data_IF_130943417533
#
_entry.id   IF_130943417533
#
_cell.length_a   1.000
_cell.length_b   1.000
_cell.length_c   1.000
_cell.angle_alpha   90.00
_cell.angle_beta   90.00
_cell.angle_gamma   90.00
#
_symmetry.space_group_name_H-M   'P 1'
#
loop_
_entity.id
_entity.type
_entity.pdbx_description
1 polymer ?
#
# COMPACT_ATOMS: atom_id res chain seq x y z
N UNK A 1 10.56 -0.84 4.82
CA UNK A 1 10.18 -2.22 5.52
C UNK A 1 10.71 -3.14 4.38
N UNK A 2 11.34 -4.66 5.02
CA UNK A 2 11.90 -5.40 4.28
C UNK A 2 11.06 -6.54 4.03
N UNK A 3 10.91 -6.88 2.78
CA UNK A 3 10.30 -7.60 2.40
C UNK A 3 10.90 -9.13 2.31
N UNK A 4 10.15 -10.08 3.50
CA UNK A 4 10.78 -11.54 3.70
C UNK A 4 11.73 -12.15 2.27
N UNK A 5 12.66 -13.10 3.08
CA UNK A 5 13.06 -13.30 1.71
C UNK A 5 12.53 -14.57 1.14
N UNK A 6 11.89 -14.97 1.73
CA UNK A 6 10.80 -16.02 0.85
C UNK A 6 10.32 -15.83 0.04
N UNK A 7 9.14 -14.51 0.79
CA UNK A 7 8.19 -13.78 -0.65
C UNK A 7 8.97 -12.94 -1.82
N UNK A 8 10.37 -12.55 -1.31
CA UNK A 8 10.96 -12.29 -2.81
C UNK A 8 11.25 -13.39 -3.97
N UNK A 9 11.54 -14.34 -3.23
CA UNK A 9 11.64 -15.83 -4.14
C UNK A 9 10.72 -15.91 -4.69
N UNK A 10 9.55 -16.23 -4.20
CA UNK A 10 8.13 -16.28 -4.76
C UNK A 10 7.74 -15.46 -5.37
N UNK A 11 7.88 -14.26 -5.49
CA UNK A 11 7.74 -13.10 -6.30
C UNK A 11 8.78 -13.40 -7.40
N UNK A 12 10.07 -13.09 -7.89
CA UNK A 12 11.10 -13.87 -8.30
C UNK A 12 10.30 -14.81 -9.35
N UNK A 13 10.43 -16.05 -8.76
CA UNK A 13 9.36 -17.57 -9.36
C UNK A 13 8.14 -17.10 -10.20
N UNK A 14 7.29 -16.52 -9.85
CA UNK A 14 6.22 -16.04 -10.49
C UNK A 14 6.26 -15.36 -11.57
N UNK A 15 7.10 -14.21 -11.34
CA UNK A 15 7.37 -13.43 -12.62
C UNK A 15 8.16 -14.32 -13.63
N UNK A 16 9.19 -14.88 -12.94
CA UNK A 16 9.88 -15.33 -14.22
C UNK A 16 8.92 -17.13 -15.09
N UNK A 17 8.08 -17.23 -14.28
CA UNK A 17 7.19 -18.31 -15.14
C UNK A 17 6.13 -17.25 -15.95
N UNK A 18 6.63 -16.00 -16.36
CA UNK A 18 5.34 -14.68 -16.83
C UNK A 18 4.10 -14.51 -16.61
N UNK A 19 3.59 -14.92 -15.16
CA UNK A 19 2.75 -14.56 -14.30
C UNK A 19 2.80 -13.16 -13.74
N UNK A 20 1.58 -12.66 -13.17
CA UNK A 20 1.39 -11.17 -12.46
C UNK A 20 1.38 -11.44 -10.75
N UNK A 21 2.02 -10.80 -10.06
CA UNK A 21 1.86 -10.87 -8.35
C UNK A 21 1.06 -9.93 -8.20
N UNK A 22 0.27 -10.05 -7.36
CA UNK A 22 -0.39 -8.82 -6.33
C UNK A 22 0.05 -8.66 -4.58
N UNK A 23 0.45 -7.33 -4.98
CA UNK A 23 0.58 -7.06 -3.31
C UNK A 23 -0.12 -5.96 -3.06
N UNK A 24 -0.58 -6.53 -1.76
CA UNK A 24 -1.80 -6.10 -0.96
C UNK A 24 -1.62 -5.36 -0.05
N UNK A 25 -1.78 -4.24 0.20
CA UNK A 25 -1.39 -3.82 1.56
C UNK A 25 -2.63 -3.46 2.44
N UNK A 26 -2.60 -4.02 3.70
CA UNK A 26 -3.96 -3.69 4.04
C UNK A 26 -4.41 -2.05 4.80
N UNK A 27 -5.10 -1.04 4.11
CA UNK A 27 -4.70 0.01 4.93
C UNK A 27 -6.34 0.76 4.58
N UNK A 28 -6.94 0.07 5.08
CA UNK A 28 -8.41 0.49 5.49
C UNK A 28 -8.55 1.61 6.80
N UNK A 29 -8.23 3.12 6.34
CA UNK A 29 -7.91 3.77 7.58
C UNK A 29 -6.62 4.76 7.88
N UNK A 30 -5.73 4.21 6.85
CA UNK A 30 -4.38 5.03 7.57
C UNK A 30 -3.71 5.67 6.37
N UNK A 31 -4.26 7.06 6.15
CA UNK A 31 -3.48 8.35 5.38
C UNK A 31 -1.98 8.12 6.22
N UNK A 32 -1.10 8.72 5.54
CA UNK A 32 0.61 8.52 6.43
C UNK A 32 0.32 9.79 7.26
N UNK A 33 0.76 9.41 8.55
CA UNK A 33 1.15 10.52 9.58
C UNK A 33 2.50 10.90 9.61
N UNK A 34 2.75 11.55 10.13
CA UNK A 34 4.47 11.96 9.87
C UNK A 34 4.23 11.12 12.21
N UNK A 35 4.75 10.57 12.13
CA UNK A 35 5.97 10.16 13.55
C UNK A 35 7.52 10.69 13.56
N UNK A 36 7.46 11.21 14.83
CA UNK A 36 9.08 10.25 15.33
C UNK A 36 9.20 9.56 16.01
N UNK A 37 10.50 8.97 15.29
CA UNK A 37 10.99 7.45 16.05
C UNK A 37 11.48 7.45 17.20
N UNK A 38 12.18 8.25 17.64
CA UNK A 38 12.81 8.27 18.81
C UNK A 38 11.59 8.23 20.02
N UNK A 39 10.41 9.57 19.85
CA UNK A 39 9.42 9.48 21.19
C UNK A 39 8.41 9.52 21.32
N UNK A 40 8.04 8.47 19.85
CA UNK A 40 6.24 8.63 19.38
C UNK A 40 5.38 9.43 19.34
N UNK A 41 5.93 10.85 19.15
CA UNK A 41 5.29 11.98 18.22
C UNK A 41 4.59 11.91 17.12
N UNK A 42 3.27 11.62 17.03
CA UNK A 42 2.64 11.89 15.78
C UNK A 42 1.81 13.44 15.71
N UNK A 43 2.13 13.60 14.78
CA UNK A 43 1.35 14.73 13.36
C UNK A 43 0.21 15.01 13.77
N UNK A 44 -0.53 16.11 14.30
CA UNK A 44 -2.29 16.47 14.83
C UNK A 44 -2.45 17.67 14.46
N UNK A 45 -3.55 17.87 14.03
CA UNK A 45 -4.32 18.96 13.19
C UNK A 45 -4.57 19.84 14.28
N UNK A 46 -3.68 20.94 14.47
CA UNK A 46 -4.23 22.15 15.44
C UNK A 46 -5.45 23.21 15.54
N UNK A 47 -6.39 22.68 14.74
CA UNK A 47 -7.93 23.54 14.32
C UNK A 47 -8.96 22.69 15.02
N UNK A 48 -8.56 20.81 14.84
CA UNK A 48 -9.63 19.74 15.22
C UNK A 48 -9.71 18.27 15.68
N UNK A 49 -8.01 18.45 16.40
CA UNK A 49 -7.54 17.29 16.81
C UNK A 49 -7.75 16.21 15.72
N UNK A 50 -7.67 15.85 14.55
CA UNK A 50 -7.60 15.12 13.93
C UNK A 50 -6.09 14.89 13.70
N UNK A 51 -5.55 13.56 12.84
CA UNK A 51 -4.32 13.07 12.78
C UNK A 51 -3.97 13.92 11.17
N UNK A 52 -2.93 14.75 11.14
CA UNK A 52 -2.74 15.36 9.89
C UNK A 52 -2.32 14.27 8.73
N UNK A 53 -2.49 14.11 7.79
CA UNK A 53 -1.74 13.35 6.72
C UNK A 53 -0.39 13.72 6.01
N UNK A 54 0.79 12.75 5.74
CA UNK A 54 1.46 13.49 4.82
C UNK A 54 0.90 13.29 3.37
N UNK A 55 1.52 14.28 2.28
CA UNK A 55 1.69 13.98 1.33
C UNK A 55 2.69 14.64 0.34
N UNK A 56 3.21 13.14 0.11
CA UNK A 56 4.57 13.09 -0.42
C UNK A 56 5.04 13.89 -1.33
N UNK A 57 4.30 14.05 -2.43
CA UNK A 57 4.06 14.58 -4.20
C UNK A 57 3.91 15.72 -3.46
N UNK A 58 3.19 16.60 -2.81
CA UNK A 58 3.09 18.28 -2.62
C UNK A 58 4.27 18.42 -1.69
N UNK A 59 4.99 17.62 -0.65
CA UNK A 59 5.40 17.96 0.52
C UNK A 59 4.95 18.84 1.52
N UNK A 60 3.61 18.68 1.73
CA UNK A 60 2.75 19.04 2.79
C UNK A 60 2.22 17.83 3.87
N UNK A 61 1.83 18.57 5.11
CA UNK A 61 0.80 18.09 5.89
C UNK A 61 -0.73 18.45 5.78
N UNK A 62 -1.58 17.83 5.74
CA UNK A 62 -3.07 17.91 5.40
C UNK A 62 -3.66 17.30 6.70
N UNK A 63 -4.79 18.11 6.73
CA UNK A 63 -5.89 17.45 7.73
C UNK A 63 -7.11 17.55 6.23
N UNK A 64 -7.32 16.29 6.54
CA UNK A 64 -8.63 15.67 5.36
C UNK A 64 -10.52 16.13 6.23
N UNK A 65 -10.07 16.60 8.07
CA UNK A 65 -11.12 17.02 8.40
C UNK A 65 -11.49 18.68 8.64
N UNK A 66 -10.67 19.06 8.35
CA UNK A 66 -10.89 20.64 8.31
C UNK A 66 -9.86 21.65 7.36
N UNK A 67 -9.61 20.61 5.89
CA UNK A 67 -8.58 21.37 5.13
C UNK A 67 -7.85 22.04 5.63
N UNK A 68 -7.23 21.95 6.58
CA UNK A 68 -6.06 22.66 6.90
C UNK A 68 -4.95 22.24 6.38
N UNK A 69 -3.71 22.77 6.23
CA UNK A 69 -2.10 22.45 5.53
C UNK A 69 -0.94 23.13 6.25
N UNK A 70 0.05 22.45 6.55
CA UNK A 70 1.33 23.19 7.28
C UNK A 70 2.41 22.23 6.50
N UNK A 71 3.48 22.83 6.22
CA UNK A 71 4.76 22.08 6.53
C UNK A 71 5.07 21.19 7.40
N UNK A 72 5.62 20.18 7.01
CA UNK A 72 6.17 18.77 7.99
C UNK A 72 7.31 19.61 8.60
N UNK A 73 7.23 19.52 9.87
CA UNK A 73 8.27 20.37 10.70
C UNK A 73 9.68 19.52 10.59
N UNK A 74 10.93 20.72 10.40
CA UNK A 74 12.34 19.68 10.35
C UNK A 74 12.71 18.76 11.17
N UNK A 75 12.45 19.09 12.67
CA UNK A 75 12.60 18.37 13.39
C UNK A 75 10.94 18.14 14.63
N UNK A 76 11.35 17.00 15.17
CA UNK A 76 10.52 16.72 16.46
C UNK A 76 9.99 17.93 17.65
N UNK A 77 8.53 18.14 17.57
CA UNK A 77 8.21 19.27 18.02
C UNK A 77 8.25 19.24 19.65
N UNK A 78 8.19 17.74 19.93
CA UNK A 78 8.39 17.15 21.23
C UNK A 78 9.67 16.81 21.86
N UNK A 79 10.46 16.35 20.88
CA UNK A 79 12.28 15.92 21.26
C UNK A 79 13.32 16.69 21.16
N UNK A 80 12.86 17.38 19.77
CA UNK A 80 13.73 18.33 19.22
C UNK A 80 14.92 17.39 17.87
N UNK A 81 14.75 16.08 18.42
CA UNK A 81 15.15 15.06 17.37
C UNK A 81 14.81 15.01 15.74
N UNK A 82 15.84 14.40 14.50
CA UNK A 82 15.57 14.89 13.17
C UNK A 82 14.63 13.79 12.71
N UNK A 83 14.50 12.38 13.25
CA UNK A 83 14.16 11.32 12.44
C UNK A 83 12.41 11.29 12.53
N UNK A 84 12.18 11.94 11.76
CA UNK A 84 10.52 12.28 11.60
C UNK A 84 10.31 11.23 10.30
N UNK A 85 9.01 10.24 10.62
CA UNK A 85 8.97 9.49 9.49
C UNK A 85 7.44 9.34 9.21
N UNK A 86 7.06 9.44 8.02
CA UNK A 86 5.67 9.15 7.47
C UNK A 86 5.52 7.43 7.93
N UNK A 87 4.66 7.65 8.63
CA UNK A 87 3.42 5.78 8.92
C UNK A 87 2.63 6.22 8.47
N UNK A 88 2.24 5.05 7.48
CA UNK A 88 0.96 4.38 6.67
C UNK A 88 1.71 4.78 5.24
N UNK A 89 2.55 5.05 4.71
CA UNK A 89 2.80 5.60 3.28
C UNK A 89 3.25 4.09 2.42
N UNK A 90 2.46 3.18 3.19
CA UNK A 90 2.52 1.37 2.79
C UNK A 90 3.27 1.27 1.06
N UNK A 91 1.88 1.80 0.43
CA UNK A 91 1.83 1.28 -1.17
C UNK A 91 3.32 1.89 -1.90
N UNK A 92 3.42 3.15 -1.15
CA UNK A 92 4.76 3.81 -2.14
C UNK A 92 5.98 3.14 -1.85
N UNK A 93 5.84 2.97 -0.63
CA UNK A 93 7.38 2.28 -0.07
C UNK A 93 7.41 1.01 -0.42
N UNK A 94 6.47 0.22 -0.55
CA UNK A 94 6.26 -1.14 -1.21
C UNK A 94 6.81 -0.79 -2.89
N UNK A 95 6.11 0.15 -3.40
CA UNK A 95 6.16 0.13 -4.81
C UNK A 95 7.90 0.53 -5.03
N UNK A 96 8.50 2.06 -4.35
CA UNK A 96 9.73 2.12 -4.27
C UNK A 96 10.67 0.87 -4.39
N UNK A 97 10.57 0.13 -3.14
CA UNK A 97 11.12 -1.33 -2.92
C UNK A 97 10.97 -2.14 -3.65
N UNK A 98 10.38 -2.37 -4.46
CA UNK A 98 9.67 -3.55 -5.51
C UNK A 98 10.51 -3.11 -6.84
N UNK A 99 10.57 -2.04 -7.14
CA UNK A 99 11.20 -1.51 -8.14
C UNK A 99 13.22 -1.85 -8.58
N UNK A 100 13.21 -1.09 -6.76
CA UNK A 100 14.72 -2.07 -6.35
C UNK A 100 15.10 -3.35 -6.70
N UNK A 101 14.27 -4.41 -6.04
CA UNK A 101 14.17 -5.68 -5.99
C UNK A 101 14.21 -6.26 -7.37
N UNK A 102 13.22 -5.56 -8.58
CA UNK A 102 12.58 -6.41 -9.90
C UNK A 102 12.91 -5.22 -10.68
N UNK A 103 13.91 -4.75 -10.54
CA UNK A 103 13.76 -3.33 -11.65
C UNK A 103 13.31 -3.80 -13.28
N UNK A 104 13.76 -5.36 -13.68
CA UNK A 104 13.11 -5.47 -15.36
C UNK A 104 11.32 -5.70 -15.08
N UNK A 105 10.97 -5.19 -14.27
CA UNK A 105 9.49 -6.07 -14.24
C UNK A 105 8.67 -4.49 -13.75
N UNK A 106 7.24 -4.17 -14.58
CA UNK A 106 6.59 -3.33 -14.32
C UNK A 106 5.99 -3.21 -12.81
N UNK A 107 6.08 -2.62 -11.84
CA UNK A 107 5.61 -2.32 -10.89
C UNK A 107 4.30 -1.14 -11.06
N UNK A 108 3.10 -1.59 -10.70
CA UNK A 108 2.02 -0.81 -11.22
C UNK A 108 1.33 -0.16 -9.45
N UNK A 109 1.33 0.73 -9.19
CA UNK A 109 0.61 1.19 -7.67
C UNK A 109 -0.99 1.84 -8.47
N UNK A 110 -2.03 1.28 -7.67
CA UNK A 110 -3.30 1.40 -7.86
C UNK A 110 -3.75 1.82 -6.29
N UNK A 111 -3.87 3.13 -6.46
CA UNK A 111 -4.47 3.39 -4.99
C UNK A 111 -5.73 5.02 -5.48
N UNK A 112 -6.09 5.28 -4.47
CA UNK A 112 -6.93 6.46 -5.03
C UNK A 112 -5.84 7.50 -5.39
N UNK A 113 -5.19 7.68 -4.63
CA UNK A 113 -4.17 9.54 -5.17
C UNK A 113 -3.64 8.48 -6.84
N UNK A 114 -3.28 7.71 -7.10
CA UNK A 114 -2.41 7.12 -8.27
C UNK A 114 -3.45 6.91 -9.76
N UNK A 115 -5.46 6.74 -8.91
CA UNK A 115 -6.23 6.79 -9.78
C UNK A 115 -6.83 8.25 -10.38
N UNK A 116 -6.37 9.16 -9.42
CA UNK A 116 -7.12 10.25 -9.85
C UNK A 116 -7.18 11.21 -10.96
N UNK A 117 -6.11 11.04 -12.11
CA UNK A 117 -6.22 11.41 -13.42
C UNK A 117 -7.00 11.16 -13.67
N UNK A 118 -7.97 12.02 -15.16
CA UNK A 118 -8.80 11.02 -15.94
C UNK A 118 -8.54 10.24 -16.82
N UNK A 119 -8.10 8.94 -17.02
CA UNK A 119 -8.14 8.09 -17.92
C UNK A 119 -7.17 7.12 -17.28
N UNK A 120 -6.52 7.73 -16.38
CA UNK A 120 -4.99 6.94 -15.79
C UNK A 120 -5.51 5.53 -15.20
N UNK A 121 -6.85 5.43 -14.48
CA UNK A 121 -7.27 4.06 -14.51
C UNK A 121 -7.43 3.17 -15.12
N UNK A 122 -7.59 4.07 -16.47
CA UNK A 122 -8.29 2.61 -17.94
C UNK A 122 -7.06 1.95 -18.61
N UNK A 123 -6.15 2.92 -18.67
CA UNK A 123 -4.75 2.54 -19.10
C UNK A 123 -4.23 1.30 -18.40
N UNK A 124 -3.55 1.67 -17.32
CA UNK A 124 -4.41 0.29 -15.82
C UNK A 124 -4.01 -0.25 -15.96
N UNK A 125 -5.83 -0.82 -16.41
CA UNK A 125 -5.94 -2.21 -16.72
C UNK A 125 -5.79 -2.57 -18.20
N UNK A 126 -5.47 -1.88 -18.88
CA UNK A 126 -4.91 -1.96 -20.36
C UNK A 126 -3.73 -2.73 -19.86
N UNK A 127 -3.09 -2.27 -19.55
CA UNK A 127 -1.30 -2.74 -19.19
C UNK A 127 -1.83 -4.36 -18.20
N UNK A 128 -2.70 -4.31 -17.32
CA UNK A 128 -3.02 -5.57 -16.66
C UNK A 128 -3.35 -7.07 -17.39
N UNK A 129 -4.53 -6.40 -18.08
CA UNK A 129 -4.89 -7.13 -18.94
C UNK A 129 -4.17 -7.77 -19.92
N UNK A 130 -3.53 -6.69 -20.99
CA UNK A 130 -2.52 -7.53 -21.82
C UNK A 130 -1.79 -8.66 -20.66
N UNK A 131 -1.51 -9.01 -19.93
CA UNK A 131 -1.01 -10.32 -19.16
C UNK A 131 0.50 -10.19 -19.15
N UNK A 132 0.97 -9.52 -19.50
CA UNK A 132 2.65 -9.24 -19.63
C UNK A 132 2.84 -9.53 -17.69
N UNK A 133 4.26 -10.25 -17.38
CA UNK A 133 4.42 -9.82 -16.19
C UNK A 133 4.33 -9.03 -14.97
N UNK A 134 4.11 -8.43 -14.40
CA UNK A 134 3.82 -7.06 -13.57
C UNK A 134 3.47 -7.20 -12.27
N UNK A 135 4.15 -6.47 -10.94
CA UNK A 135 3.28 -6.31 -9.99
C UNK A 135 3.09 -5.49 -10.01
N UNK A 136 1.27 -5.94 -9.41
CA UNK A 136 0.35 -4.68 -8.98
C UNK A 136 0.42 -4.24 -7.69
N UNK A 137 0.59 -3.06 -6.93
CA UNK A 137 0.86 -2.76 -5.63
C UNK A 137 -0.48 -1.98 -5.24
N UNK A 138 -1.38 -2.43 -4.26
CA UNK A 138 -2.57 -1.69 -3.67
C UNK A 138 -3.23 -1.97 -2.49
N UNK A 139 -4.14 -1.46 -2.58
CA UNK A 139 -5.17 -1.30 -1.41
C UNK A 139 -6.81 -2.40 -1.94
N UNK A 140 -7.63 -2.14 -0.89
CA UNK A 140 -8.51 -2.76 -1.29
C UNK A 140 -9.32 -2.66 -3.05
N UNK A 141 -9.12 -1.40 -3.28
CA UNK A 141 -9.34 -0.85 -5.02
C UNK A 141 -9.04 -2.15 -6.02
N UNK A 142 -7.99 -3.06 -5.49
CA UNK A 142 -7.58 -3.86 -6.00
C UNK A 142 -8.51 -5.44 -5.80
N UNK A 143 -9.57 -5.22 -4.93
CA UNK A 143 -10.22 -5.97 -4.54
C UNK A 143 -11.76 -6.34 -4.71
N UNK A 144 -12.22 -5.02 -5.46
CA UNK A 144 -13.24 -5.18 -5.92
C UNK A 144 -13.38 -5.02 -7.14
N UNK A 145 -14.50 -5.79 -8.19
CA UNK A 145 -15.16 -4.96 -9.22
C UNK A 145 -13.81 -5.22 -10.60
N UNK A 146 -12.88 -6.12 -10.65
CA UNK A 146 -11.81 -6.17 -11.32
C UNK A 146 -11.12 -7.49 -11.51
N UNK A 147 -11.40 -7.94 -12.68
CA UNK A 147 -10.48 -9.18 -13.06
C UNK A 147 -9.30 -9.22 -13.58
N UNK A 148 -8.41 -9.91 -13.00
CA UNK A 148 -6.72 -10.07 -13.02
C UNK A 148 -6.62 -11.52 -13.83
N UNK A 149 -6.74 -11.96 -14.66
CA UNK A 149 -6.43 -13.95 -15.26
C UNK A 149 -5.42 -14.46 -15.07
N UNK A 150 -4.18 -12.99 -14.51
CA UNK A 150 -2.90 -13.68 -14.45
C UNK A 150 -2.12 -13.50 -13.28
N UNK A 151 -3.33 -13.38 -12.25
CA UNK A 151 -2.56 -13.17 -10.97
C UNK A 151 -2.51 -14.63 -10.05
N UNK A 152 -1.47 -14.98 -10.09
CA UNK A 152 -0.80 -16.89 -9.21
C UNK A 152 -0.71 -16.18 -8.11
N UNK A 153 0.05 -15.15 -7.86
CA UNK A 153 0.65 -14.84 -6.42
C UNK A 153 0.03 -13.51 -5.54
N UNK A 154 -0.69 -13.87 -4.43
CA UNK A 154 -0.87 -12.77 -3.59
C UNK A 154 0.20 -12.45 -2.43
N UNK A 155 0.61 -11.30 -2.20
CA UNK A 155 1.21 -11.17 -0.71
C UNK A 155 0.98 -10.05 -0.29
N UNK A 156 0.50 -10.04 1.03
CA UNK A 156 -0.39 -9.58 2.29
C UNK A 156 0.66 -8.93 2.85
N UNK A 157 1.26 -7.62 2.49
CA UNK A 157 1.88 -6.63 3.63
C UNK A 157 0.93 -6.31 4.63
N UNK A 158 1.90 -6.49 5.76
CA UNK A 158 1.26 -5.50 7.13
C UNK A 158 -0.23 -6.31 7.68
N UNK A 159 0.07 -7.48 7.54
CA UNK A 159 -1.01 -8.32 8.24
C UNK A 159 -0.94 -8.22 9.66
N UNK A 160 0.01 -8.05 10.43
CA UNK A 160 -0.15 -7.93 11.79
C UNK A 160 -0.48 -6.47 12.39
N UNK A 161 -0.86 -5.19 11.46
CA UNK A 161 -1.20 -3.95 11.63
C UNK A 161 -3.13 -4.04 11.69
N UNK A 162 -3.42 -5.25 10.72
CA UNK A 162 -4.88 -5.42 11.13
C UNK A 162 -4.98 -6.83 11.72
N UNK A 163 -4.21 -7.22 12.72
CA UNK A 163 -4.57 -8.32 13.22
C UNK A 163 -4.72 -7.85 14.81
N UNK A 164 -3.53 -7.02 15.12
CA UNK A 164 -3.54 -6.80 16.67
C UNK A 164 -3.55 -5.17 16.71
N UNK A 165 -4.47 -4.83 15.87
CA UNK A 165 -5.18 -3.06 15.74
C UNK A 165 -6.04 -3.63 17.57
N UNK A 166 -6.08 -1.86 17.90
CA UNK A 166 -6.70 -1.65 18.58
C UNK A 166 -8.41 -1.17 18.79
N UNK A 167 -8.70 -1.84 17.35
CA UNK A 167 -10.20 -1.79 17.04
C UNK A 167 -10.49 -3.46 17.10
N UNK A 168 -11.71 -3.41 18.02
CA UNK A 168 -12.30 -4.99 18.72
C UNK A 168 -12.49 -5.60 17.40
N UNK A 169 -12.96 -4.58 16.33
CA UNK A 169 -13.58 -5.52 14.76
C UNK A 169 -12.26 -5.50 13.63
N UNK A 170 -10.81 -5.24 14.20
CA UNK A 170 -9.95 -5.44 12.89
C UNK A 170 -9.98 -6.79 12.67
N UNK A 171 -9.56 -7.90 13.46
CA UNK A 171 -9.71 -8.97 12.84
C UNK A 171 -10.37 -9.76 12.35
N UNK A 172 -11.62 -8.92 12.51
CA UNK A 172 -13.03 -9.36 11.30
C UNK A 172 -12.68 -8.60 10.14
N UNK A 173 -12.39 -7.39 10.24
CA UNK A 173 -12.27 -6.56 8.52
C UNK A 173 -11.18 -7.27 7.65
N UNK A 174 -10.00 -7.71 8.50
CA UNK A 174 -8.90 -8.32 8.18
C UNK A 174 -8.99 -9.50 7.61
N UNK A 175 -9.76 -10.31 8.31
CA UNK A 175 -10.13 -11.61 7.51
C UNK A 175 -11.13 -11.80 6.82
N UNK A 176 -11.90 -10.83 6.62
CA UNK A 176 -12.55 -10.52 5.30
C UNK A 176 -11.88 -9.94 4.09
N UNK A 177 -10.62 -9.00 4.38
CA UNK A 177 -9.87 -8.76 3.08
C UNK A 177 -8.97 -10.50 2.59
N UNK A 178 -8.63 -10.30 3.74
CA UNK A 178 -7.74 -11.70 3.44
C UNK A 178 -8.48 -12.27 2.55
N UNK A 179 -10.05 -12.87 2.79
CA UNK A 179 -10.68 -13.59 1.73
C UNK A 179 -10.76 -13.16 0.30
N UNK A 180 -11.58 -11.95 0.48
CA UNK A 180 -11.15 -11.25 -0.98
C UNK A 180 -10.21 -10.85 -1.77
N UNK A 181 -9.31 -11.00 -1.31
CA UNK A 181 -8.19 -10.64 -2.02
C UNK A 181 -7.50 -12.26 -2.43
N UNK A 182 -7.77 -13.21 -1.38
CA UNK A 182 -7.13 -14.62 -2.00
C UNK A 182 -7.83 -14.88 -2.95
N UNK A 183 -9.40 -14.71 -2.98
CA UNK A 183 -9.97 -15.11 -4.35
C UNK A 183 -9.98 -14.28 -5.43
N UNK A 184 -8.86 -13.69 -5.36
CA UNK A 184 -8.02 -12.98 -6.72
C UNK A 184 -7.00 -14.10 -7.15
N UNK A 185 -5.82 -14.80 -6.36
CA UNK A 185 -5.55 -15.66 -7.23
C UNK A 185 -5.85 -16.75 -7.78
N UNK A 186 -5.65 -16.95 -9.17
CA UNK A 186 -5.72 -18.66 -9.22
C UNK A 186 -7.22 -18.56 -10.09
N UNK A 187 -7.90 -17.41 -10.55
CA UNK A 187 -9.06 -17.31 -11.13
C UNK A 187 -9.19 -17.86 -12.77
N UNK A 188 -8.13 -18.22 -12.94
CA UNK A 188 -8.37 -18.80 -13.97
C UNK A 188 -7.77 -20.51 -14.62
N UNK A 189 -7.15 -21.10 -15.08
CA UNK A 189 -6.50 -22.56 -15.47
C UNK A 189 -5.24 -22.72 -14.35
N UNK A 190 -4.53 -21.78 -14.23
CA UNK A 190 -3.49 -22.10 -12.76
C UNK A 190 -3.84 -21.47 -11.78
N UNK A 191 -3.24 -22.31 -10.96
CA UNK A 191 -3.36 -22.24 -9.55
C UNK A 191 -2.63 -20.97 -8.79
N UNK A 192 -3.88 -21.08 -7.79
CA UNK A 192 -3.22 -19.41 -7.41
C UNK A 192 -2.48 -19.75 -5.89
N UNK A 193 -1.49 -19.09 -5.07
CA UNK A 193 -0.58 -18.88 -4.05
C UNK A 193 -1.17 -17.42 -3.18
N UNK A 194 -1.27 -18.13 -1.87
CA UNK A 194 -1.26 -16.22 -0.89
C UNK A 194 -0.35 -16.54 -0.39
#
# INVERSE_FOLDING_TARGET
>A
AGLARPLQLAIGDTLAAGQQVLVFLNRRGFAPTLLCHDCGWISQCPRCDARMTVHQGSGELRCHHCDHRQRPPMNCPQCGKLDLRPVGAGTERAEERLRILFPNHPVLRIDRDSTSRKHAMRDLFATINSGEPCILVGTQMLAKGHHFPRVTLVAILDADGGLCSADFRASERMAQQIDQVAGRAGRAEEPGRV
#
